data_IF_497861831895
#
_entry.id   IF_497861831895
#
_cell.length_a   1.000
_cell.length_b   1.000
_cell.length_c   1.000
_cell.angle_alpha   90.00
_cell.angle_beta   90.00
_cell.angle_gamma   90.00
#
_symmetry.space_group_name_H-M   'P 1'
#
loop_
_entity.id
_entity.type
_entity.pdbx_description
1 polymer ?
#
# COMPACT_ATOMS: atom_id res chain seq x y z
N UNK A 1 -4.58 19.17 14.06
CA UNK A 1 -4.15 18.45 14.69
C UNK A 1 -3.13 18.53 15.93
N UNK A 2 -3.29 18.01 17.37
CA UNK A 2 -1.76 18.18 17.84
C UNK A 2 -1.42 17.09 18.02
N UNK A 3 0.53 17.10 17.41
CA UNK A 3 1.35 16.41 16.94
C UNK A 3 1.79 15.55 17.94
N UNK A 4 1.72 15.79 19.42
CA UNK A 4 1.81 14.70 20.62
C UNK A 4 0.70 13.99 20.78
N UNK A 5 -0.57 14.24 20.91
CA UNK A 5 -1.64 13.46 20.98
C UNK A 5 -1.58 12.49 19.80
N UNK A 6 -1.36 12.52 18.36
CA UNK A 6 -1.08 11.45 17.62
C UNK A 6 0.01 10.86 17.37
N UNK A 7 1.24 10.84 18.25
CA UNK A 7 2.37 10.44 18.42
C UNK A 7 2.09 9.38 20.00
N UNK A 8 1.15 10.27 20.72
CA UNK A 8 0.79 9.00 21.49
C UNK A 8 -0.06 8.08 21.87
N UNK A 9 -1.33 8.34 20.63
CA UNK A 9 -1.50 7.34 20.34
C UNK A 9 -1.01 6.24 19.60
N UNK A 10 -0.22 6.23 18.41
CA UNK A 10 0.66 5.03 17.97
C UNK A 10 1.58 4.15 19.07
N UNK A 11 1.98 5.12 19.92
CA UNK A 11 2.95 4.50 20.60
C UNK A 11 2.37 3.56 21.52
N UNK A 12 1.10 4.05 22.01
CA UNK A 12 0.43 3.41 22.65
C UNK A 12 -0.32 2.20 22.46
N UNK A 13 -0.70 2.04 21.24
CA UNK A 13 -1.77 1.51 20.52
C UNK A 13 -1.18 0.49 19.82
N UNK A 14 -0.17 0.47 18.85
CA UNK A 14 1.29 0.09 17.92
C UNK A 14 2.03 -0.65 18.67
N UNK A 15 3.20 0.04 20.06
CA UNK A 15 3.82 -0.25 20.46
C UNK A 15 4.02 -1.35 21.45
N UNK A 16 4.94 -2.60 20.95
CA UNK A 16 5.03 -3.82 22.15
C UNK A 16 5.96 -3.61 22.78
N UNK A 17 5.66 -3.81 24.39
CA UNK A 17 6.55 -3.37 25.25
C UNK A 17 8.03 -4.32 25.49
N UNK A 18 7.71 -5.77 24.34
CA UNK A 18 8.70 -6.69 23.95
C UNK A 18 9.75 -6.44 23.59
N UNK A 19 9.75 -5.52 22.46
CA UNK A 19 10.33 -4.65 21.53
C UNK A 19 11.10 -3.56 21.64
N UNK A 20 12.46 -3.49 21.97
CA UNK A 20 13.49 -2.60 22.71
C UNK A 20 13.70 -1.03 22.24
N UNK A 21 12.05 -0.50 21.21
CA UNK A 21 12.83 0.57 19.99
C UNK A 21 11.50 0.79 19.82
N UNK A 22 11.27 2.03 20.90
CA UNK A 22 9.85 3.02 20.52
C UNK A 22 9.94 3.61 19.74
N UNK A 23 8.64 3.89 18.73
CA UNK A 23 8.33 4.63 17.32
C UNK A 23 8.93 5.79 17.61
N UNK A 24 9.55 6.43 15.89
CA UNK A 24 10.07 7.84 16.07
C UNK A 24 8.68 8.17 15.68
N UNK A 25 8.89 9.39 16.70
CA UNK A 25 7.68 10.76 16.61
C UNK A 25 7.31 11.00 15.06
N UNK A 26 8.49 11.00 14.39
CA UNK A 26 8.23 11.39 12.89
C UNK A 26 7.88 10.65 11.84
N UNK A 27 8.20 9.20 12.45
CA UNK A 27 7.05 7.34 11.48
C UNK A 27 5.80 7.69 12.14
N UNK A 28 5.53 8.03 13.34
CA UNK A 28 4.24 8.32 14.06
C UNK A 28 3.48 8.79 13.22
N UNK A 29 4.00 10.21 12.79
CA UNK A 29 2.87 10.95 12.52
C UNK A 29 3.08 11.13 10.83
N UNK A 30 4.29 10.48 9.96
CA UNK A 30 3.94 9.73 9.17
C UNK A 30 3.12 9.01 8.67
N UNK A 31 2.79 8.07 9.49
CA UNK A 31 1.75 6.82 9.71
C UNK A 31 0.12 7.44 9.70
N UNK A 32 -0.18 8.51 10.70
CA UNK A 32 -0.85 9.02 10.69
C UNK A 32 -1.40 9.74 9.33
N UNK A 33 -0.27 10.55 8.86
CA UNK A 33 -0.62 11.18 7.33
C UNK A 33 -1.10 10.10 6.22
N UNK A 34 -0.26 8.54 6.69
CA UNK A 34 -0.83 7.76 5.60
C UNK A 34 -2.13 7.43 5.82
N UNK A 35 -2.39 6.77 7.10
CA UNK A 35 -3.96 6.48 7.13
C UNK A 35 -5.13 7.56 6.44
N UNK A 36 -4.66 8.56 6.76
CA UNK A 36 -5.19 10.11 6.18
C UNK A 36 -5.47 9.69 4.81
N UNK A 37 -4.39 9.63 3.92
CA UNK A 37 -4.26 9.20 2.70
C UNK A 37 -5.10 8.62 2.21
N UNK A 38 -5.54 6.97 3.04
CA UNK A 38 -6.38 6.26 2.42
C UNK A 38 -7.79 6.47 2.71
N UNK A 39 -8.03 7.11 3.97
CA UNK A 39 -9.01 7.71 4.44
C UNK A 39 -9.71 8.81 3.42
N UNK A 40 -8.91 9.75 2.83
CA UNK A 40 -9.64 10.33 2.02
C UNK A 40 -9.41 10.40 0.39
N UNK A 41 -9.31 8.51 0.19
CA UNK A 41 -9.29 7.99 -1.06
C UNK A 41 -8.30 8.28 -2.22
N UNK A 42 -6.89 8.87 -1.71
CA UNK A 42 -5.86 9.06 -2.45
C UNK A 42 -4.95 7.77 -2.71
N UNK A 43 -5.50 6.80 -2.00
CA UNK A 43 -4.74 5.12 -2.10
C UNK A 43 -5.80 4.17 -1.63
N UNK A 44 -5.46 2.96 -2.37
CA UNK A 44 -6.67 2.06 -1.88
C UNK A 44 -6.10 1.18 -0.43
N UNK A 45 -4.79 1.19 -0.17
CA UNK A 45 -4.52 0.58 1.18
C UNK A 45 -3.44 1.55 1.75
N UNK A 46 -2.61 1.16 2.80
CA UNK A 46 -1.13 0.94 3.68
C UNK A 46 -0.93 -0.56 4.07
N UNK A 47 0.06 -0.85 3.82
CA UNK A 47 0.89 -2.04 4.12
C UNK A 47 0.97 -1.30 5.68
N UNK A 48 1.24 -1.95 6.71
CA UNK A 48 1.45 -1.75 7.97
C UNK A 48 2.96 -2.89 8.53
N UNK A 49 4.19 -2.28 8.31
CA UNK A 49 4.91 -3.13 8.42
C UNK A 49 6.30 -2.27 10.18
N UNK A 50 5.73 -1.81 10.77
CA UNK A 50 6.48 -0.82 11.90
C UNK A 50 7.11 -1.48 12.72
N UNK A 51 5.92 -2.76 13.10
CA UNK A 51 6.09 -3.32 14.19
C UNK A 51 5.49 -4.89 14.34
N UNK A 52 5.03 -5.57 15.04
CA UNK A 52 4.87 -7.26 15.43
C UNK A 52 3.11 -6.95 15.44
N UNK A 53 2.79 -5.55 15.43
CA UNK A 53 1.22 -4.95 15.86
C UNK A 53 0.10 -5.58 15.06
N UNK A 54 -0.44 -6.23 15.52
CA UNK A 54 -1.33 -7.17 14.45
C UNK A 54 -2.84 -6.50 14.18
N UNK A 55 -4.34 -7.32 13.40
CA UNK A 55 -5.49 -6.13 13.23
C UNK A 55 -5.95 -5.49 14.56
N UNK A 56 -5.96 -6.23 15.16
CA UNK A 56 -6.28 -5.97 16.60
C UNK A 56 -6.01 -4.56 17.51
N UNK A 57 -4.12 -4.50 17.32
CA UNK A 57 -3.42 -2.97 17.60
C UNK A 57 -4.02 -1.88 16.51
N UNK A 58 -4.09 -2.40 15.16
CA UNK A 58 -4.52 -1.45 14.48
C UNK A 58 -5.97 -0.56 14.90
N UNK A 59 -6.48 -2.04 14.80
CA UNK A 59 -7.99 -1.45 15.25
C UNK A 59 -8.40 -0.06 16.25
N UNK A 60 -7.77 -0.24 17.59
CA UNK A 60 -7.90 0.11 18.85
C UNK A 60 -6.56 1.53 18.42
N UNK A 61 -5.66 1.64 17.69
CA UNK A 61 -5.13 2.88 17.25
C UNK A 61 -6.08 4.15 16.01
N UNK A 62 -6.43 3.47 15.28
CA UNK A 62 -7.96 3.76 14.43
C UNK A 62 -9.22 4.35 15.31
N UNK A 63 -9.36 3.61 16.33
CA UNK A 63 -10.32 4.24 17.37
C UNK A 63 -9.60 5.57 18.15
N UNK A 64 -8.31 5.74 18.35
CA UNK A 64 -7.79 6.77 19.20
C UNK A 64 -7.72 7.94 18.10
N UNK A 65 -7.23 7.35 17.09
CA UNK A 65 -7.18 8.40 16.11
C UNK A 65 -8.37 9.35 15.93
N UNK A 66 -10.11 8.84 15.12
CA UNK A 66 -11.11 8.48 15.86
C UNK A 66 -11.10 9.73 17.43
N UNK A 67 -11.01 9.24 18.68
CA UNK A 67 -10.84 10.54 19.77
C UNK A 67 -10.30 11.13 19.58
N UNK A 68 -9.01 11.05 18.51
CA UNK A 68 -8.33 12.87 18.63
C UNK A 68 -8.69 13.90 17.60
N UNK A 69 -9.89 13.55 17.00
CA UNK A 69 -10.60 14.18 15.89
C UNK A 69 -10.15 14.10 14.48
N UNK A 70 -9.99 12.81 13.81
CA UNK A 70 -9.67 12.63 13.14
C UNK A 70 -10.45 11.67 12.65
N UNK A 71 -11.26 11.50 12.57
CA UNK A 71 -12.69 10.96 11.83
C UNK A 71 -12.53 10.43 10.78
N UNK A 72 -11.47 9.05 10.26
CA UNK A 72 -11.41 8.94 8.83
C UNK A 72 -12.82 8.05 8.57
N UNK A 73 -13.18 8.19 7.05
CA UNK A 73 -13.65 7.22 6.36
C UNK A 73 -14.14 5.74 6.84
N UNK A 74 -14.94 5.58 6.22
CA UNK A 74 -15.20 3.72 6.42
C UNK A 74 -13.79 3.12 6.34
N UNK A 75 -12.88 2.32 7.27
CA UNK A 75 -12.07 2.22 6.82
C UNK A 75 -11.92 0.36 7.24
N UNK A 76 -11.34 -0.95 6.47
CA UNK A 76 -11.09 -1.81 6.79
C UNK A 76 -9.66 -2.42 7.16
N UNK A 77 -9.55 -3.52 8.43
CA UNK A 77 -8.23 -3.84 8.61
C UNK A 77 -8.22 -5.20 7.86
N UNK A 78 -7.38 -5.39 7.06
CA UNK A 78 -7.17 -6.82 6.49
C UNK A 78 -6.22 -7.44 6.71
N UNK A 79 -5.63 -8.63 7.61
CA UNK A 79 -5.11 -10.05 8.22
C UNK A 79 -4.27 -10.71 6.85
N UNK A 80 -3.31 -10.61 6.92
CA UNK A 80 -3.01 -11.83 5.48
C UNK A 80 -1.50 -12.10 6.37
N UNK A 81 -1.58 -13.46 6.50
CA UNK A 81 -0.09 -14.50 6.88
C UNK A 81 0.82 -13.04 7.72
N UNK A 82 0.48 -13.24 9.03
CA UNK A 82 1.32 -12.08 9.54
C UNK A 82 1.25 -10.72 8.99
N UNK A 83 1.06 -9.77 8.02
CA UNK A 83 1.20 -8.70 7.29
C UNK A 83 -0.33 -7.99 7.70
N UNK A 84 -0.18 -7.06 8.24
CA UNK A 84 -1.38 -5.97 8.08
C UNK A 84 -1.76 -4.91 6.93
N UNK A 85 -3.05 -5.35 6.38
CA UNK A 85 -3.25 -4.23 5.47
C UNK A 85 -4.45 -3.23 5.87
N UNK A 86 -4.17 -1.81 5.78
CA UNK A 86 -5.67 -0.99 5.84
C UNK A 86 -6.20 -0.58 5.38
N UNK A 87 -7.34 -0.46 4.47
CA UNK A 87 -7.80 -0.58 3.44
C UNK A 87 -9.09 0.17 3.23
N UNK A 88 -8.87 1.71 2.27
CA UNK A 88 -10.53 1.74 1.91
C UNK A 88 -10.83 0.82 1.10
N UNK A 89 -11.94 0.36 1.72
CA UNK A 89 -12.46 -0.76 1.12
C UNK A 89 -13.22 -1.04 -0.46
N UNK A 90 -13.95 0.51 -0.42
CA UNK A 90 -14.35 0.78 -1.75
C UNK A 90 -13.45 0.69 -3.10
N UNK A 91 -12.20 1.33 -2.93
CA UNK A 91 -11.51 1.65 -3.52
C UNK A 91 -10.45 0.52 -3.87
N UNK A 92 -10.07 -0.29 -2.88
CA UNK A 92 -9.47 -1.50 -3.10
C UNK A 92 -10.52 -2.74 -3.91
N UNK A 93 -11.59 -2.81 -3.85
CA UNK A 93 -12.76 -3.19 -4.06
C UNK A 93 -12.57 -2.48 -5.80
N UNK A 94 -12.60 -1.66 -6.15
CA UNK A 94 -12.32 -0.86 -7.38
C UNK A 94 -11.01 -1.46 -8.03
N UNK A 95 -9.69 -1.34 -7.30
CA UNK A 95 -8.81 -1.77 -7.64
C UNK A 95 -8.36 -3.24 -8.24
N UNK A 96 -9.15 -3.90 -7.28
CA UNK A 96 -8.78 -5.59 -7.52
C UNK A 96 -9.99 -5.74 -9.12
N UNK A 97 -11.01 -5.04 -8.92
CA UNK A 97 -11.74 -5.40 -9.96
C UNK A 97 -11.04 -4.92 -11.67
N UNK A 98 -10.47 -3.68 -11.67
CA UNK A 98 -9.59 -2.88 -12.19
C UNK A 98 -8.60 -3.87 -12.80
N UNK A 99 -7.72 -4.48 -11.96
CA UNK A 99 -6.64 -5.38 -12.26
C UNK A 99 -7.16 -6.75 -13.30
N UNK A 100 -8.24 -6.94 -12.39
CA UNK A 100 -9.22 -8.65 -13.18
C UNK A 100 -9.13 -8.28 -14.32
N UNK A 101 -10.01 -7.35 -14.98
CA UNK A 101 -10.23 -6.37 -16.12
C UNK A 101 -9.24 -5.78 -16.83
N UNK A 102 -8.38 -5.67 -16.42
CA UNK A 102 -6.53 -5.61 -17.11
C UNK A 102 -6.20 -6.56 -18.07
N UNK A 103 -5.76 -5.85 -19.77
CA UNK A 103 -5.47 -6.50 -20.47
C UNK A 103 -4.63 -6.06 -21.31
N UNK A 104 -3.10 -6.09 -21.55
CA UNK A 104 -1.89 -6.93 -20.66
C UNK A 104 -2.35 -6.40 -19.17
N UNK A 105 -1.98 -7.21 -18.29
CA UNK A 105 -2.59 -6.85 -16.43
C UNK A 105 -0.89 -6.46 -16.32
N UNK A 106 -0.51 -5.17 -15.71
CA UNK A 106 0.76 -4.80 -15.61
C UNK A 106 1.37 -5.29 -14.67
N UNK A 107 1.38 -6.82 -14.81
CA UNK A 107 2.72 -7.43 -13.77
C UNK A 107 4.00 -7.75 -14.65
N UNK A 108 4.86 -7.19 -13.71
CA UNK A 108 6.32 -7.58 -13.81
C UNK A 108 6.80 -8.99 -13.53
N UNK A 109 7.29 -9.55 -14.54
CA UNK A 109 7.63 -11.11 -13.48
C UNK A 109 9.13 -10.41 -13.55
N UNK A 110 9.98 -11.20 -12.12
CA UNK A 110 10.97 -10.80 -11.97
C UNK A 110 11.69 -12.48 -11.02
N UNK A 111 11.65 -13.53 -11.62
CA UNK A 111 11.84 -14.74 -11.07
C UNK A 111 13.40 -15.04 -11.43
N UNK A 112 13.81 -15.68 -10.26
CA UNK A 112 15.09 -15.55 -10.49
C UNK A 112 15.85 -16.34 -11.77
N UNK A 113 15.00 -17.20 -11.94
CA UNK A 113 16.00 -18.10 -13.55
C UNK A 113 16.21 -16.60 -14.74
N UNK A 114 16.05 -15.66 -14.30
CA UNK A 114 15.29 -14.70 -15.82
C UNK A 114 16.95 -13.81 -15.40
N UNK A 115 17.50 -13.40 -16.80
CA UNK A 115 18.58 -12.34 -16.91
C UNK A 115 17.80 -10.68 -16.72
N UNK A 116 16.32 -10.78 -17.14
CA UNK A 116 16.17 -9.38 -17.18
C UNK A 116 14.56 -9.57 -16.71
N UNK A 117 13.61 -8.44 -15.91
CA UNK A 117 12.81 -8.55 -15.56
C UNK A 117 11.92 -8.40 -16.94
N UNK A 118 10.47 -8.88 -16.84
CA UNK A 118 9.98 -8.50 -17.72
C UNK A 118 8.61 -8.44 -17.55
N UNK A 119 7.67 -7.53 -18.89
CA UNK A 119 6.38 -7.50 -18.65
C UNK A 119 5.55 -9.36 -18.38
N UNK A 120 4.80 -9.76 -17.65
CA UNK A 120 4.09 -11.14 -17.70
C UNK A 120 3.44 -11.68 -18.88
N UNK A 121 3.81 -12.37 -19.56
CA UNK A 121 2.95 -13.16 -20.51
C UNK A 121 1.59 -13.87 -20.27
N UNK A 122 1.63 -14.50 -19.10
CA UNK A 122 0.01 -14.91 -18.43
C UNK A 122 0.26 -14.55 -16.85
N UNK A 123 -1.16 -13.84 -16.54
CA UNK A 123 -1.12 -13.64 -15.13
C UNK A 123 -2.10 -14.34 -13.94
N UNK A 124 -2.35 -15.67 -14.65
CA UNK A 124 -3.88 -16.16 -14.40
C UNK A 124 -3.96 -16.82 -13.06
N UNK A 125 -2.73 -17.36 -12.44
CA UNK A 125 -2.37 -17.81 -11.13
C UNK A 125 -2.90 -16.71 -9.92
N UNK A 126 -1.97 -15.33 -10.70
CA UNK A 126 -2.36 -13.75 -9.66
C UNK A 126 -3.50 -13.78 -9.93
N UNK A 127 -4.63 -13.48 -10.75
CA UNK A 127 -5.81 -13.11 -11.01
C UNK A 127 -6.67 -13.71 -10.52
N UNK A 128 -6.34 -15.39 -10.30
CA UNK A 128 -7.19 -16.18 -9.31
C UNK A 128 -7.55 -15.83 -8.32
N UNK A 129 -5.98 -15.60 -7.86
CA UNK A 129 -5.72 -15.26 -6.14
C UNK A 129 -6.83 -13.78 -5.96
N UNK A 130 -6.59 -13.07 -6.65
CA UNK A 130 -7.04 -11.48 -6.38
C UNK A 130 -8.36 -11.68 -6.73
N UNK A 131 -8.93 -12.37 -7.24
CA UNK A 131 -10.57 -12.78 -7.75
C UNK A 131 -10.86 -13.41 -6.02
N UNK A 132 -10.28 -14.26 -5.57
CA UNK A 132 -10.60 -14.65 -4.13
C UNK A 132 -10.58 -13.64 -3.03
N UNK A 133 -9.47 -13.00 -3.41
CA UNK A 133 -9.89 -11.95 -2.29
C UNK A 133 -10.54 -10.71 -2.83
N UNK A 134 -10.75 -10.55 -3.70
CA UNK A 134 -12.13 -9.78 -4.14
C UNK A 134 -13.70 -9.92 -3.49
N UNK A 135 -14.00 -11.73 -3.90
CA UNK A 135 -14.90 -12.34 -3.16
C UNK A 135 -14.90 -12.04 -2.12
N UNK A 136 -13.55 -12.82 -1.02
CA UNK A 136 -13.45 -12.00 0.30
C UNK A 136 -13.95 -10.83 1.00
N UNK A 137 -13.36 -9.45 0.44
CA UNK A 137 -13.74 -8.72 0.42
C UNK A 137 -15.01 -7.81 1.02
N UNK A 138 -15.94 -8.34 -0.41
CA UNK A 138 -17.22 -7.96 -0.69
C UNK A 138 -17.66 -8.95 0.30
N UNK A 139 -17.59 -10.27 0.81
CA UNK A 139 -18.45 -10.81 1.87
C UNK A 139 -18.03 -9.91 3.25
N UNK A 140 -16.88 -9.77 3.40
CA UNK A 140 -16.64 -8.62 4.79
C UNK A 140 -17.19 -7.49 5.03
N UNK A 141 -17.78 -6.74 3.85
CA UNK A 141 -18.28 -5.68 3.49
C UNK A 141 -20.06 -5.69 4.43
N UNK A 142 -20.38 -6.72 3.58
CA UNK A 142 -21.67 -6.87 4.18
C UNK A 142 -22.28 -6.90 5.52
N UNK A 143 -20.92 -7.57 6.29
CA UNK A 143 -21.10 -8.01 7.66
C UNK A 143 -20.66 -6.85 8.51
N UNK A 144 -19.73 -5.91 7.95
CA UNK A 144 -19.16 -4.95 8.38
C UNK A 144 -19.76 -3.93 8.93
N UNK A 145 -19.85 -3.74 10.67
CA UNK A 145 -20.70 -2.69 10.99
C UNK A 145 -19.57 -1.49 11.49
N UNK A 146 -20.23 -0.44 11.81
CA UNK A 146 -19.99 0.45 12.08
C UNK A 146 -18.24 1.03 10.69
N UNK A 147 -17.30 2.34 11.95
CA UNK A 147 -16.16 2.97 10.36
C UNK A 147 -15.14 1.94 10.59
N UNK A 148 -15.04 1.14 11.31
CA UNK A 148 -13.68 0.28 11.18
C UNK A 148 -14.14 -0.99 11.01
N UNK A 149 -13.81 -1.76 10.19
CA UNK A 149 -14.18 -3.26 10.05
C UNK A 149 -12.70 -4.20 9.77
N UNK A 150 -13.27 -5.48 10.37
CA UNK A 150 -11.54 -6.10 9.86
C UNK A 150 -11.43 -7.43 9.38
N UNK A 151 -11.34 -8.12 8.89
CA UNK A 151 -11.61 -9.66 8.23
C UNK A 151 -9.90 -9.91 7.71
N UNK A 152 -9.83 -11.62 8.07
CA UNK A 152 -8.38 -12.22 7.95
C UNK A 152 -8.99 -13.31 6.56
N UNK A 153 -6.85 -13.27 5.89
CA UNK A 153 -7.55 -14.72 4.90
C UNK A 153 -6.34 -15.59 5.02
N UNK A 154 -6.45 -16.23 4.80
CA UNK A 154 -5.34 -17.28 4.66
C UNK A 154 -4.56 -17.52 3.31
N UNK A 155 -3.98 -16.87 2.73
CA UNK A 155 -3.06 -16.62 1.54
C UNK A 155 -2.25 -18.31 1.01
N UNK A 156 -2.80 -19.28 1.30
CA UNK A 156 -2.13 -20.51 0.91
C UNK A 156 -1.60 -20.43 -0.68
N UNK A 157 0.23 -20.31 -1.11
CA UNK A 157 0.47 -20.01 -2.41
C UNK A 157 0.07 -18.53 -3.13
N UNK A 158 -0.50 -17.80 -2.43
CA UNK A 158 -0.49 -16.56 -2.94
C UNK A 158 1.06 -15.69 -2.78
N UNK A 159 1.12 -15.28 -3.94
CA UNK A 159 2.35 -14.37 -4.16
C UNK A 159 2.42 -12.75 -3.13
N UNK A 160 2.29 -12.71 -2.27
CA UNK A 160 1.45 -11.84 -0.94
C UNK A 160 2.48 -10.37 -1.65
N UNK A 161 3.85 -10.24 -1.75
CA UNK A 161 4.25 -8.88 -2.43
C UNK A 161 3.25 -8.54 -3.15
N UNK A 162 2.86 -9.54 -4.81
CA UNK A 162 1.94 -8.94 -5.81
C UNK A 162 0.89 -8.79 -5.51
N UNK A 163 0.47 -9.06 -4.59
CA UNK A 163 -1.02 -8.91 -3.67
C UNK A 163 -0.99 -7.56 -2.86
N UNK A 164 -0.10 -7.38 -2.34
CA UNK A 164 0.11 -6.06 -1.36
C UNK A 164 0.56 -5.16 -3.05
N UNK A 165 1.27 -5.33 -3.45
CA UNK A 165 1.34 -4.17 -4.76
C UNK A 165 0.39 -3.95 -5.57
N UNK A 166 -0.79 -4.76 -5.58
CA UNK A 166 -2.29 -4.76 -6.51
C UNK A 166 -2.42 -3.40 -5.48
N UNK A 167 -3.13 -4.00 -3.99
CA UNK A 167 -3.88 -3.57 -2.95
C UNK A 167 -3.22 -1.97 -2.50
N UNK A 168 -1.60 -1.71 -2.77
CA UNK A 168 -1.21 -0.66 -2.16
C UNK A 168 -1.78 0.28 -3.46
N UNK A 169 -2.10 0.18 -4.83
CA UNK A 169 -2.61 0.94 -6.06
C UNK A 169 -1.44 1.18 -6.59
N UNK A 170 -0.15 0.01 -6.64
CA UNK A 170 0.87 0.55 -8.11
C UNK A 170 0.40 0.06 -9.16
N UNK A 171 0.46 1.09 -10.12
CA UNK A 171 0.79 0.96 -11.86
C UNK A 171 1.18 -0.36 -11.96
N UNK A 172 2.19 -0.84 -11.91
CA UNK A 172 2.83 -1.92 -12.36
C UNK A 172 3.25 -2.42 -10.80
N UNK A 173 2.89 -3.98 -10.96
CA UNK A 173 3.20 -4.70 -10.11
C UNK A 173 4.53 -6.05 -10.27
N UNK A 174 5.52 -6.27 -9.40
CA UNK A 174 6.25 -7.26 -9.46
C UNK A 174 5.53 -8.75 -8.61
N UNK A 175 6.00 -9.83 -9.62
CA UNK A 175 5.44 -10.67 -9.59
C UNK A 175 6.78 -12.18 -10.07
N UNK A 176 6.60 -13.12 -8.86
CA UNK A 176 7.72 -14.34 -9.23
C UNK A 176 7.10 -15.39 -8.95
N UNK A 177 8.38 -16.02 -9.29
CA UNK A 177 7.80 -18.08 -8.54
C UNK A 177 8.31 -17.77 -6.91
N UNK A 178 6.97 -18.69 -6.45
CA UNK A 178 7.19 -19.14 -5.04
C UNK A 178 7.77 -20.23 -4.47
N UNK A 179 8.28 -20.60 -5.95
CA UNK A 179 9.42 -22.07 -5.14
C UNK A 179 10.74 -21.70 -5.32
N UNK A 180 11.19 -20.45 -6.00
CA UNK A 180 12.41 -20.16 -5.50
C UNK A 180 12.83 -19.28 -4.20
N UNK A 181 13.84 -19.85 -3.56
CA UNK A 181 13.96 -19.22 -2.19
C UNK A 181 14.39 -17.65 -2.20
N UNK A 182 13.19 -16.90 -2.70
CA UNK A 182 13.06 -15.75 -2.26
C UNK A 182 14.03 -14.74 -2.92
N UNK A 183 14.99 -15.20 -3.98
CA UNK A 183 15.97 -14.61 -5.26
C UNK A 183 14.91 -14.06 -6.15
N UNK A 184 15.55 -13.07 -6.75
CA UNK A 184 14.78 -12.27 -7.89
C UNK A 184 16.18 -11.58 -9.06
N UNK A 185 15.35 -11.43 -9.52
CA UNK A 185 16.71 -10.98 -11.12
C UNK A 185 17.15 -9.56 -10.74
N UNK A 186 16.36 -8.83 -9.42
CA UNK A 186 16.41 -7.00 -9.26
C UNK A 186 18.14 -7.32 -9.13
N UNK A 187 19.22 -7.44 -8.36
CA UNK A 187 20.32 -7.37 -8.20
C UNK A 187 20.69 -6.65 -9.11
N UNK A 188 21.50 -5.68 -8.72
CA UNK A 188 22.42 -4.19 -9.34
C UNK A 188 21.20 -3.81 -11.07
N UNK A 189 20.32 -4.51 -10.72
CA UNK A 189 19.56 -3.85 -11.77
C UNK A 189 19.20 -2.42 -12.01
N UNK A 190 19.41 -1.21 -12.81
CA UNK A 190 18.79 -0.09 -12.59
C UNK A 190 16.72 -0.29 -12.40
N UNK A 191 16.68 0.41 -11.20
CA UNK A 191 14.94 0.76 -10.76
C UNK A 191 15.02 2.38 -10.52
N UNK A 192 13.53 2.64 -11.37
CA UNK A 192 13.21 3.89 -11.12
C UNK A 192 12.55 4.00 -9.95
N UNK A 193 12.42 4.32 -8.82
CA UNK A 193 11.83 4.46 -7.87
C UNK A 193 10.88 6.33 -7.78
N UNK A 194 9.39 5.89 -7.97
CA UNK A 194 8.49 7.11 -7.99
C UNK A 194 8.24 7.21 -6.64
N UNK A 195 8.09 8.26 -5.90
CA UNK A 195 7.93 8.77 -4.81
C UNK A 195 6.97 10.21 -5.08
N UNK A 196 5.64 9.90 -4.64
CA UNK A 196 4.46 10.69 -3.99
C UNK A 196 4.60 11.31 -2.84
N UNK A 197 4.76 13.00 -2.53
CA UNK A 197 4.11 13.26 -1.27
C UNK A 197 3.27 14.43 -1.55
N UNK A 198 2.69 14.72 -0.57
CA UNK A 198 1.64 16.21 -0.19
C UNK A 198 1.92 16.27 1.18
N UNK A 199 1.56 17.60 1.07
CA UNK A 199 1.37 18.17 2.42
C UNK A 199 -0.35 17.74 3.44
N UNK A 200 0.10 17.75 4.47
CA UNK A 200 -1.13 17.14 4.77
C UNK A 200 -1.72 18.12 5.95
N UNK A 201 -2.77 18.94 5.47
CA UNK A 201 -3.33 19.77 6.60
C UNK A 201 -4.04 19.77 7.87
N UNK A 202 -4.86 18.53 8.23
CA UNK A 202 -5.00 18.10 9.10
C UNK A 202 -3.84 17.87 10.34
N UNK A 203 -2.91 17.81 9.84
CA UNK A 203 -1.67 17.68 11.14
C UNK A 203 -1.04 19.04 10.83
N UNK A 204 -0.69 19.73 12.34
CA UNK A 204 -0.19 20.40 12.30
C UNK A 204 1.60 20.85 11.91
N UNK A 205 1.72 21.62 11.34
CA UNK A 205 2.83 22.62 10.76
C UNK A 205 2.76 21.41 9.76
N UNK A 206 1.54 21.25 8.79
CA UNK A 206 1.67 20.46 7.34
C UNK A 206 2.88 19.75 6.95
N UNK A 207 2.56 18.52 7.71
CA UNK A 207 3.56 17.36 7.77
C UNK A 207 3.32 16.59 6.31
N UNK A 208 4.68 17.01 5.94
CA UNK A 208 4.86 16.48 4.46
C UNK A 208 4.90 14.59 4.54
N UNK A 209 3.68 14.38 3.92
CA UNK A 209 3.28 12.58 4.00
C UNK A 209 3.57 12.02 2.64
N UNK A 210 4.46 10.98 2.75
CA UNK A 210 4.76 10.46 1.23
C UNK A 210 3.43 9.32 1.56
N UNK A 211 3.20 9.62 0.37
CA UNK A 211 1.91 8.69 -0.20
C UNK A 211 1.93 7.50 -0.75
N UNK A 212 3.09 7.44 -1.38
CA UNK A 212 3.37 6.34 -2.40
C UNK A 212 5.04 6.23 -2.91
N UNK A 213 5.40 5.10 -2.47
CA UNK A 213 6.64 5.21 -2.79
C UNK A 213 6.83 3.69 -3.50
N UNK A 214 7.11 3.57 -4.60
CA UNK A 214 7.31 1.93 -5.40
C UNK A 214 8.17 2.32 -6.56
N UNK A 215 8.87 1.35 -7.15
CA UNK A 215 9.87 1.16 -7.97
C UNK A 215 9.41 0.25 -9.37
N UNK A 216 10.18 0.62 -10.55
CA UNK A 216 9.51 -0.38 -11.61
C UNK A 216 11.14 -0.65 -12.46
N UNK A 217 11.64 -1.47 -12.59
CA UNK A 217 12.89 -2.07 -13.78
C UNK A 217 12.96 -0.30 -14.59
N UNK A 218 13.87 0.21 -14.72
CA UNK A 218 14.13 1.18 -15.75
C UNK A 218 13.82 0.38 -17.52
N UNK A 219 14.59 -0.65 -17.36
CA UNK A 219 14.31 -0.95 -18.39
C UNK A 219 12.62 -1.85 -19.41
N UNK A 220 12.08 -1.49 -18.47
CA UNK A 220 10.36 -1.27 -18.77
C UNK A 220 9.30 -0.21 -18.50
N UNK A 221 10.61 1.09 -18.20
CA UNK A 221 9.73 2.38 -18.63
C UNK A 221 9.12 2.56 -19.51
N UNK A 222 9.42 2.48 -20.88
CA UNK A 222 9.04 3.15 -21.92
C UNK A 222 7.78 2.26 -22.40
N UNK A 223 7.61 0.86 -22.06
CA UNK A 223 6.49 -0.44 -22.02
C UNK A 223 5.25 0.10 -20.97
N UNK A 224 5.72 0.72 -20.00
CA UNK A 224 4.89 0.53 -18.91
C UNK A 224 4.27 2.58 -18.46
N UNK A 225 4.93 2.82 -19.68
CA UNK A 225 4.69 4.74 -19.85
C UNK A 225 3.15 5.14 -19.89
N UNK A 226 2.32 4.67 -20.80
CA UNK A 226 0.81 4.67 -20.53
C UNK A 226 0.08 3.97 -19.46
N UNK A 227 0.55 3.36 -19.00
CA UNK A 227 0.16 2.69 -17.58
C UNK A 227 0.12 3.89 -16.23
N UNK A 228 1.88 4.75 -16.27
CA UNK A 228 2.04 5.24 -15.73
C UNK A 228 1.16 6.55 -16.13
N UNK A 229 1.53 7.12 -17.04
CA UNK A 229 0.88 8.50 -17.89
C UNK A 229 -0.85 8.32 -16.98
N UNK A 230 -1.42 7.20 -17.31
CA UNK A 230 -2.87 7.18 -16.93
C UNK A 230 -3.42 7.17 -15.12
N UNK A 231 -1.78 6.40 -14.47
CA UNK A 231 -2.11 6.56 -13.22
C UNK A 231 -1.50 7.62 -12.50
N UNK A 232 -0.76 8.72 -13.43
CA UNK A 232 -0.98 9.78 -13.07
C UNK A 232 -2.03 11.00 -12.58
N UNK A 233 -2.65 10.52 -14.19
CA UNK A 233 -3.96 11.58 -14.03
C UNK A 233 -4.87 10.82 -13.00
N UNK A 234 -5.25 9.99 -13.07
CA UNK A 234 -6.26 9.71 -11.74
C UNK A 234 -5.97 10.13 -10.42
N UNK A 235 -4.61 9.78 -10.33
CA UNK A 235 -3.59 10.63 -8.73
C UNK A 235 -4.14 11.47 -8.61
N UNK A 236 -3.75 13.16 -9.82
CA UNK A 236 -3.93 14.43 -9.74
C UNK A 236 -5.53 14.40 -9.51
N UNK A 237 -6.53 13.62 -10.45
CA UNK A 237 -7.64 13.99 -10.35
C UNK A 237 -8.34 13.77 -8.81
N UNK A 238 -7.86 12.65 -8.07
CA UNK A 238 -8.43 12.19 -6.27
C UNK A 238 -7.28 13.57 -6.11
N UNK A 239 -6.43 14.08 -6.02
CA UNK A 239 -6.19 14.68 -5.23
C UNK A 239 -6.52 16.31 -5.35
N UNK A 240 -7.22 16.29 -6.86
CA UNK A 240 -8.03 17.61 -6.67
C UNK A 240 -9.71 17.57 -6.53
N UNK A 241 -10.29 16.59 -5.94
CA UNK A 241 -11.02 15.61 -5.62
C UNK A 241 -11.36 15.85 -3.68
N UNK A 242 -10.54 16.08 -3.53
CA UNK A 242 -9.94 16.77 -1.99
C UNK A 242 -9.47 17.72 -1.17
N UNK A 243 -9.84 18.13 -0.07
CA UNK A 243 -9.13 19.30 0.66
C UNK A 243 -8.14 18.87 2.27
N UNK A 244 -7.95 17.70 1.69
CA UNK A 244 -7.30 17.41 3.20
C UNK A 244 -5.37 17.16 2.84
N UNK A 245 -5.39 17.01 1.93
CA UNK A 245 -3.94 16.92 1.11
C UNK A 245 -3.68 17.95 -0.22
N UNK A 246 -2.53 19.00 0.37
CA UNK A 246 -2.29 19.79 -0.71
C UNK A 246 -0.38 19.78 -1.18
N UNK A 247 -0.18 20.52 -2.10
CA UNK A 247 1.38 20.74 -2.39
C UNK A 247 1.62 19.38 -3.31
N UNK A 248 0.73 18.58 -3.80
CA UNK A 248 1.27 17.22 -4.58
C UNK A 248 2.20 17.19 -5.25
N UNK A 249 3.39 16.68 -4.66
CA UNK A 249 4.71 16.79 -5.02
C UNK A 249 4.91 15.03 -5.61
N UNK A 250 5.70 15.13 -7.20
CA UNK A 250 5.87 13.61 -7.44
C UNK A 250 7.08 13.74 -8.41
N UNK A 251 8.14 12.96 -7.70
CA UNK A 251 9.68 12.76 -8.11
C UNK A 251 10.37 11.27 -8.63
N UNK A 252 11.37 11.26 -9.46
CA UNK A 252 11.47 10.39 -9.51
C UNK A 252 12.76 10.25 -10.02
N UNK A 253 13.73 8.92 -9.45
CA UNK A 253 15.23 8.76 -9.25
C UNK A 253 15.12 7.18 -9.78
N UNK A 254 16.50 7.31 -10.18
CA UNK A 254 17.58 5.82 -10.63
C UNK A 254 18.40 5.39 -9.59
N UNK A 255 18.25 4.04 -8.98
CA UNK A 255 18.67 3.33 -8.20
C UNK A 255 19.21 2.20 -8.71
N UNK A 256 20.62 1.61 -7.95
CA UNK A 256 20.95 0.14 -8.30
C UNK A 256 21.77 0.12 -6.97
N UNK A 257 20.77 -1.24 -6.39
CA UNK A 257 20.86 -1.69 -5.34
C UNK A 257 21.62 -3.47 -5.68
N UNK A 258 22.21 -3.65 -4.34
CA UNK A 258 23.07 -4.99 -4.37
C UNK A 258 22.18 -5.91 -3.80
N UNK A 259 20.87 -5.84 -3.47
CA UNK A 259 19.55 -6.50 -3.34
C UNK A 259 18.31 -5.54 -3.63
N UNK A 260 17.64 -6.21 -3.82
CA UNK A 260 16.15 -5.73 -3.53
C UNK A 260 15.01 -6.73 -2.28
N UNK A 261 14.53 -5.46 -1.39
CA UNK A 261 13.91 -6.81 -0.80
C UNK A 261 12.47 -6.51 -0.92
N UNK A 262 11.36 -6.99 -1.07
CA UNK A 262 10.02 -7.13 -1.86
C UNK A 262 9.38 -7.38 -0.22
#
# INVERSE_FOLDING_TARGET
LSAPRLVAAAREELWSKAGKRRLPAARALQLCGEVLAVAAGLKPALLYDDSAAGPAELRRYLARLREAGLAPCRLHVLGMEGSVLLLNPGLARRRLEEVLRAHPAPFMDISAGRQHPALCGSAEAIKSHLAALLAHLRAAETVASGPVSSSEVVPTGWNLCSMAGVLLGYPAVYTFSMEEDGENCLAMMPLRVFTVQASCCRIKDGLRVQVYSFSIPESLCTELKEVLDAWWDDLKDAFSAQSDFVDLGISSEVVSLPAVAL
#
